data_IF_365266203430
#
_entry.id   IF_365266203430
#
_cell.length_a   1.000
_cell.length_b   1.000
_cell.length_c   1.000
_cell.angle_alpha   90.00
_cell.angle_beta   90.00
_cell.angle_gamma   90.00
#
_symmetry.space_group_name_H-M   'P 1'
#
loop_
_entity.id
_entity.type
_entity.pdbx_description
1 polymer ?
#
# COMPACT_ATOMS: atom_id res chain seq x y z
N UNK A 1 -31.02 -57.19 12.15
CA UNK A 1 -29.82 -56.41 12.28
C UNK A 1 -28.94 -55.95 11.25
N UNK A 2 -29.81 -54.70 11.06
CA UNK A 2 -28.92 -53.87 9.38
C UNK A 2 -29.06 -52.85 9.68
N UNK A 3 -29.21 -51.85 11.36
CA UNK A 3 -29.55 -50.31 11.57
C UNK A 3 -28.27 -50.09 12.25
N UNK A 4 -27.36 -50.71 12.56
CA UNK A 4 -26.59 -49.94 13.84
C UNK A 4 -25.33 -49.96 13.06
N UNK A 5 -24.83 -50.35 11.68
CA UNK A 5 -23.18 -50.30 10.80
C UNK A 5 -23.21 -48.84 10.05
N UNK A 6 -24.56 -47.75 9.70
CA UNK A 6 -24.11 -46.88 9.17
C UNK A 6 -24.11 -45.28 9.96
N UNK A 7 -23.84 -45.85 11.15
CA UNK A 7 -23.81 -44.19 12.04
C UNK A 7 -21.82 -44.01 12.18
N UNK A 8 -21.01 -45.07 12.12
CA UNK A 8 -20.03 -44.95 12.04
C UNK A 8 -18.78 -44.71 11.07
N UNK A 9 -19.43 -44.07 9.78
CA UNK A 9 -18.38 -43.41 8.51
C UNK A 9 -18.50 -42.71 8.47
N UNK A 10 -20.06 -41.38 9.21
CA UNK A 10 -19.53 -40.13 9.03
C UNK A 10 -19.12 -39.70 9.60
N UNK A 11 -18.13 -40.12 10.87
CA UNK A 11 -17.51 -39.52 11.49
C UNK A 11 -15.97 -39.63 11.52
N UNK A 12 -14.84 -39.90 10.38
CA UNK A 12 -13.49 -40.01 10.19
C UNK A 12 -13.95 -39.05 9.00
N UNK A 13 -14.71 -38.26 8.37
CA UNK A 13 -14.88 -37.62 7.25
C UNK A 13 -14.24 -36.09 7.60
N UNK A 14 -14.34 -35.68 8.82
CA UNK A 14 -14.45 -34.33 8.79
C UNK A 14 -12.49 -34.23 9.89
N UNK A 15 -11.49 -35.05 9.64
CA UNK A 15 -10.18 -34.93 9.84
C UNK A 15 -9.02 -35.06 8.61
N UNK A 16 -10.02 -34.87 7.30
CA UNK A 16 -8.55 -34.58 6.04
C UNK A 16 -9.41 -33.54 5.64
N UNK A 17 -9.44 -32.30 5.76
CA UNK A 17 -9.54 -30.60 5.44
C UNK A 17 -9.10 -29.56 6.69
N UNK A 18 -7.34 -29.83 6.54
CA UNK A 18 -6.38 -28.54 6.74
C UNK A 18 -5.07 -28.22 6.51
N UNK A 19 -5.38 -28.94 5.23
CA UNK A 19 -3.41 -28.66 4.28
C UNK A 19 -3.70 -28.09 3.49
N UNK A 20 -4.39 -26.28 3.91
CA UNK A 20 -3.73 -25.45 2.88
C UNK A 20 -4.49 -24.26 3.51
N UNK A 21 -4.01 -23.90 4.83
CA UNK A 21 -4.43 -22.73 5.45
C UNK A 21 -3.19 -22.24 6.30
N UNK A 22 -2.25 -22.72 6.44
CA UNK A 22 -0.71 -23.17 7.15
C UNK A 22 -0.41 -21.58 6.83
N UNK A 23 -0.28 -21.16 5.50
CA UNK A 23 0.58 -20.47 5.21
C UNK A 23 0.00 -18.94 4.98
N UNK A 24 -1.08 -18.63 5.29
CA UNK A 24 -1.86 -17.30 5.24
C UNK A 24 -1.79 -16.65 6.45
N UNK A 25 -1.96 -17.53 7.86
CA UNK A 25 -2.11 -17.18 9.33
C UNK A 25 -0.74 -16.86 9.79
N UNK A 26 0.35 -17.70 9.41
CA UNK A 26 1.55 -17.39 10.12
C UNK A 26 2.33 -16.35 9.58
N UNK A 27 1.54 -15.24 8.70
CA UNK A 27 2.53 -13.93 7.90
C UNK A 27 2.23 -12.85 9.32
N UNK A 28 1.26 -13.34 9.94
CA UNK A 28 0.15 -11.70 10.55
C UNK A 28 0.63 -11.80 11.96
N UNK A 29 1.13 -12.99 12.76
CA UNK A 29 1.20 -13.18 14.04
C UNK A 29 3.01 -12.57 14.43
N UNK A 30 3.10 -11.77 14.98
CA UNK A 30 4.33 -11.30 14.85
C UNK A 30 5.40 -12.92 15.56
N UNK A 31 5.93 -13.40 14.56
CA UNK A 31 7.42 -14.15 14.88
C UNK A 31 7.96 -13.92 16.12
N UNK A 32 7.96 -14.46 16.96
CA UNK A 32 8.71 -14.50 18.70
C UNK A 32 10.44 -13.75 18.56
N UNK A 33 10.10 -12.56 18.36
CA UNK A 33 11.34 -11.91 17.78
C UNK A 33 12.77 -12.52 19.20
N UNK A 34 13.34 -13.33 18.59
CA UNK A 34 14.03 -13.86 19.52
C UNK A 34 14.89 -12.65 19.91
N UNK A 35 15.48 -11.59 19.88
CA UNK A 35 15.94 -10.63 19.90
C UNK A 35 15.03 -9.39 20.89
N UNK A 36 13.98 -9.53 21.40
CA UNK A 36 13.37 -8.81 22.19
C UNK A 36 13.18 -9.50 23.07
N UNK A 37 13.51 -8.77 24.84
CA UNK A 37 13.31 -9.68 25.92
C UNK A 37 12.01 -9.42 26.49
N UNK A 38 12.14 -11.28 27.19
CA UNK A 38 10.41 -10.93 27.11
C UNK A 38 9.59 -10.29 28.20
N UNK A 39 10.66 -9.43 29.19
CA UNK A 39 9.76 -8.40 30.01
C UNK A 39 9.40 -7.46 29.29
N UNK A 40 10.20 -6.80 27.78
CA UNK A 40 9.53 -5.98 27.09
C UNK A 40 8.48 -6.46 26.52
N UNK A 41 8.28 -8.21 25.89
CA UNK A 41 7.35 -8.18 24.98
C UNK A 41 5.86 -7.88 25.92
N UNK A 42 5.49 -8.06 27.52
CA UNK A 42 4.90 -8.05 28.06
C UNK A 42 4.14 -6.36 27.88
N UNK A 43 5.41 -5.57 28.29
CA UNK A 43 5.03 -4.27 28.12
C UNK A 43 4.56 -3.27 26.75
N UNK A 44 5.19 -4.39 25.96
CA UNK A 44 4.89 -3.74 24.05
C UNK A 44 3.13 -3.99 23.92
N UNK A 45 2.59 -5.19 24.29
CA UNK A 45 0.93 -5.53 24.71
C UNK A 45 0.27 -4.79 25.33
N UNK A 46 0.82 -4.20 26.22
CA UNK A 46 -0.36 -3.02 27.04
C UNK A 46 -0.22 -1.67 26.40
N UNK A 47 0.91 -1.75 25.34
CA UNK A 47 0.95 -0.05 24.97
C UNK A 47 0.36 -0.09 23.62
N UNK A 48 0.16 -1.62 22.89
CA UNK A 48 -0.47 -1.51 21.36
C UNK A 48 -1.61 -2.46 21.51
N UNK A 49 -2.11 -1.90 20.44
CA UNK A 49 -3.34 -2.69 20.05
C UNK A 49 -3.09 -3.16 18.50
N UNK A 50 -2.69 -4.32 18.15
CA UNK A 50 -2.25 -5.08 16.89
C UNK A 50 -3.07 -5.17 15.91
N UNK A 51 -4.67 -4.73 15.85
CA UNK A 51 -6.01 -4.78 15.39
C UNK A 51 -6.23 -3.63 15.00
N UNK A 52 -5.63 -2.33 15.27
CA UNK A 52 -6.02 -1.17 15.30
C UNK A 52 -4.57 -0.37 14.67
N UNK A 53 -3.30 -0.76 15.08
CA UNK A 53 -2.27 -0.43 14.81
C UNK A 53 -0.86 -1.20 14.15
N UNK A 54 -0.65 -0.46 13.68
CA UNK A 54 1.04 -1.40 12.65
C UNK A 54 2.29 -0.80 13.54
N UNK A 55 2.98 -1.94 13.78
CA UNK A 55 4.17 -1.19 14.89
C UNK A 55 5.39 -2.01 14.65
N UNK A 56 6.69 -1.55 15.14
CA UNK A 56 7.87 -2.48 14.75
C UNK A 56 8.34 -1.52 16.32
N UNK A 57 9.72 -2.71 16.26
CA UNK A 57 10.37 -2.73 17.42
C UNK A 57 11.77 -2.45 17.19
N UNK A 58 12.59 -1.59 17.12
CA UNK A 58 14.01 -1.17 16.95
C UNK A 58 14.85 -1.24 18.42
N UNK A 59 16.08 -1.82 17.84
CA UNK A 59 17.27 -2.25 19.31
C UNK A 59 18.51 -1.85 18.81
N UNK A 60 19.31 -0.75 19.58
CA UNK A 60 20.97 -0.50 19.22
C UNK A 60 21.35 -0.94 20.61
N UNK A 61 22.74 -1.49 20.22
CA UNK A 61 23.64 -1.86 21.61
C UNK A 61 24.02 -0.07 21.59
N UNK A 62 24.50 0.02 23.07
CA UNK A 62 25.12 0.88 24.15
C UNK A 62 26.58 1.18 24.13
N UNK A 63 26.90 1.53 23.04
CA UNK A 63 28.70 1.65 22.52
C UNK A 63 29.34 2.86 23.08
N UNK A 64 30.16 3.06 22.74
CA UNK A 64 31.24 3.97 23.17
C UNK A 64 30.66 5.50 22.70
N UNK A 65 29.54 5.58 22.48
CA UNK A 65 28.91 7.36 22.06
C UNK A 65 27.97 7.23 22.86
N UNK A 66 27.59 6.09 23.93
CA UNK A 66 26.46 6.46 25.05
C UNK A 66 24.96 6.08 24.77
N UNK A 67 24.01 6.17 25.57
CA UNK A 67 23.14 5.57 25.38
C UNK A 67 21.84 6.98 24.52
N UNK A 68 22.19 8.04 24.64
CA UNK A 68 21.43 9.02 23.43
C UNK A 68 21.93 8.45 22.35
N UNK A 69 23.05 8.11 21.91
CA UNK A 69 22.97 8.03 20.31
C UNK A 69 22.50 6.69 20.39
N UNK A 70 22.58 5.14 21.07
CA UNK A 70 21.90 4.38 20.83
C UNK A 70 20.29 4.68 20.90
N UNK A 71 20.02 5.42 21.56
CA UNK A 71 18.39 5.50 21.06
C UNK A 71 18.11 6.14 19.69
N UNK A 72 18.91 7.16 19.29
CA UNK A 72 18.67 7.81 18.20
C UNK A 72 18.92 6.54 16.90
N UNK A 73 19.94 5.71 16.92
CA UNK A 73 20.17 4.11 16.32
C UNK A 73 18.85 3.76 16.07
N UNK A 74 18.37 3.32 17.28
CA UNK A 74 17.11 2.15 17.68
C UNK A 74 15.43 2.88 17.13
N UNK A 75 15.44 4.27 17.77
CA UNK A 75 14.85 4.97 16.88
C UNK A 75 14.60 4.92 15.16
N UNK A 76 15.85 4.72 14.59
CA UNK A 76 15.96 4.81 13.28
C UNK A 76 15.51 3.84 12.88
N UNK A 77 16.01 2.97 13.42
CA UNK A 77 16.22 1.06 13.57
C UNK A 77 14.16 0.89 13.65
N UNK A 78 13.61 1.07 14.27
CA UNK A 78 12.31 0.65 14.45
C UNK A 78 11.59 1.52 13.35
N UNK A 79 12.09 2.72 13.17
CA UNK A 79 10.91 3.53 11.81
C UNK A 79 11.40 2.90 10.98
N UNK A 80 12.76 2.25 10.64
CA UNK A 80 12.90 1.98 9.18
C UNK A 80 12.49 0.55 9.08
N UNK A 81 12.25 -0.87 10.18
CA UNK A 81 11.69 -1.62 10.05
C UNK A 81 9.55 -1.30 9.96
N UNK A 82 9.22 -0.28 10.69
CA UNK A 82 7.59 0.48 10.74
C UNK A 82 7.60 0.54 9.41
N UNK A 83 8.51 1.06 8.37
CA UNK A 83 8.14 1.70 7.06
C UNK A 83 8.23 0.34 5.92
N UNK A 84 8.88 -0.40 6.23
CA UNK A 84 8.72 -1.73 5.21
C UNK A 84 7.07 -2.72 5.75
N UNK A 85 6.53 -2.36 6.71
CA UNK A 85 5.35 -2.90 7.38
C UNK A 85 4.32 -1.97 6.46
N UNK A 86 4.14 -0.71 6.76
CA UNK A 86 3.51 0.30 5.83
C UNK A 86 3.50 -0.36 4.69
N UNK A 87 4.83 -0.19 3.72
CA UNK A 87 4.47 -0.37 2.71
C UNK A 87 3.81 -1.88 2.19
N UNK A 88 3.49 -2.65 2.80
CA UNK A 88 2.80 -3.47 2.78
C UNK A 88 1.54 -3.47 2.63
N UNK A 89 0.76 -3.04 3.53
CA UNK A 89 -0.57 -2.24 4.10
C UNK A 89 -0.83 -1.62 2.65
N UNK A 90 0.18 -0.60 2.47
CA UNK A 90 -0.36 0.67 1.06
C UNK A 90 -0.33 -0.66 0.08
N UNK A 91 0.55 -1.47 -0.12
CA UNK A 91 0.60 -2.48 -1.25
C UNK A 91 -0.90 -2.88 -1.22
N UNK A 92 -1.05 -3.22 -0.28
CA UNK A 92 -2.86 -3.79 -0.27
C UNK A 92 -3.72 -3.49 -1.07
N UNK A 93 -3.95 -1.86 0.25
CA UNK A 93 -4.96 -0.84 -0.46
C UNK A 93 -4.98 -0.41 -1.52
N UNK A 94 -3.63 -0.40 -2.18
CA UNK A 94 -3.53 0.08 -3.89
C UNK A 94 -3.90 -0.85 -4.93
N UNK A 95 -3.54 -1.95 -4.19
CA UNK A 95 -3.94 -3.29 -5.37
C UNK A 95 -5.44 -3.63 -5.10
N UNK A 96 -6.22 -2.77 -3.88
CA UNK A 96 -8.20 -3.17 -4.03
C UNK A 96 -8.66 -2.21 -4.29
N UNK A 97 -7.89 -1.07 -4.72
CA UNK A 97 -8.22 0.51 -5.45
C UNK A 97 -7.98 -0.54 -6.69
N UNK A 98 -6.80 -0.75 -7.09
CA UNK A 98 -6.67 -1.00 -8.58
C UNK A 98 -7.81 -2.31 -8.83
N UNK A 99 -8.69 -3.43 -8.23
CA UNK A 99 -9.29 -4.17 -8.64
C UNK A 99 -10.88 -3.67 -9.23
N UNK A 100 -11.15 -2.24 -8.19
CA UNK A 100 -12.45 -1.21 -8.47
C UNK A 100 -11.83 -0.72 -10.71
N UNK A 101 -11.04 -0.61 -10.76
CA UNK A 101 -10.95 0.04 -11.95
C UNK A 101 -10.25 -0.41 -13.00
N UNK A 102 -11.00 -0.09 -14.39
CA UNK A 102 -11.50 -0.41 -15.66
C UNK A 102 -9.78 -0.63 -16.49
N UNK A 103 -9.73 -1.57 -17.35
CA UNK A 103 -8.76 -1.17 -18.10
C UNK A 103 -7.87 -0.75 -18.39
N UNK A 104 -8.70 0.58 -19.24
CA UNK A 104 -8.05 1.60 -19.98
C UNK A 104 -7.14 2.48 -18.51
N UNK A 105 -8.06 2.54 -17.55
CA UNK A 105 -7.72 3.92 -16.63
C UNK A 105 -6.53 2.79 -15.69
N UNK A 106 -6.63 1.57 -15.70
CA UNK A 106 -5.10 0.73 -14.92
C UNK A 106 -3.99 1.04 -16.11
N UNK A 107 -4.19 1.07 -17.15
CA UNK A 107 -3.13 1.26 -18.58
C UNK A 107 -2.21 2.48 -17.89
N UNK A 108 -3.05 3.59 -17.28
CA UNK A 108 -2.69 5.38 -16.94
C UNK A 108 -1.90 4.92 -15.50
N UNK A 109 -2.36 4.17 -14.19
CA UNK A 109 -2.10 3.80 -13.45
C UNK A 109 -0.98 3.43 -13.13
N UNK A 110 -0.83 1.90 -13.42
CA UNK A 110 -0.09 1.10 -13.15
C UNK A 110 1.67 1.67 -13.55
N UNK A 111 2.07 2.59 -14.65
CA UNK A 111 3.28 2.95 -14.81
C UNK A 111 3.91 4.03 -13.63
N UNK A 112 3.24 4.28 -12.73
CA UNK A 112 3.30 5.31 -11.66
C UNK A 112 3.26 4.45 -10.16
N UNK A 113 2.45 3.70 -10.24
CA UNK A 113 2.12 2.87 -8.86
C UNK A 113 3.15 2.71 -7.80
N UNK A 114 4.54 2.47 -8.15
CA UNK A 114 5.77 2.05 -7.12
C UNK A 114 5.74 3.67 -6.46
N UNK A 115 6.14 5.09 -7.54
CA UNK A 115 6.34 5.74 -7.17
C UNK A 115 4.68 6.83 -6.43
N UNK A 116 3.95 6.22 -6.41
CA UNK A 116 2.44 6.69 -5.56
C UNK A 116 2.95 5.82 -3.96
N UNK A 117 3.25 4.38 -3.97
CA UNK A 117 3.51 3.54 -2.74
C UNK A 117 4.63 4.52 -2.02
N UNK A 118 6.02 4.54 -2.42
CA UNK A 118 6.37 5.04 -1.94
C UNK A 118 6.66 6.76 -1.37
N UNK A 119 5.67 7.50 -2.00
CA UNK A 119 5.46 9.06 -1.36
C UNK A 119 4.24 8.51 -0.23
N UNK A 120 3.03 7.53 -0.36
CA UNK A 120 2.20 7.04 0.46
C UNK A 120 2.77 6.66 1.83
N UNK A 121 4.11 5.97 1.81
CA UNK A 121 4.38 5.23 2.62
C UNK A 121 5.12 6.58 3.62
N UNK A 122 6.18 7.74 3.23
CA UNK A 122 6.53 8.56 3.37
C UNK A 122 5.65 9.12 4.18
N UNK A 123 4.60 9.38 3.87
CA UNK A 123 3.61 10.15 4.11
C UNK A 123 2.91 9.50 5.67
N UNK A 124 2.79 8.37 5.43
CA UNK A 124 2.24 7.64 6.56
C UNK A 124 3.08 7.39 7.50
N UNK A 125 4.21 7.24 7.33
CA UNK A 125 5.02 7.42 8.32
C UNK A 125 5.34 8.44 9.08
N UNK A 126 5.05 9.55 8.51
CA UNK A 126 5.42 10.77 9.95
C UNK A 126 3.62 11.06 10.37
N UNK A 127 3.11 9.86 10.46
CA UNK A 127 2.15 9.96 11.60
C UNK A 127 2.45 8.75 12.62
N UNK A 128 4.00 8.17 12.73
CA UNK A 128 3.85 7.15 13.46
C UNK A 128 4.48 7.75 14.52
N UNK A 129 4.22 7.52 15.85
CA UNK A 129 4.43 8.02 17.15
C UNK A 129 5.44 6.64 17.76
N UNK A 130 6.17 7.10 19.14
CA UNK A 130 6.81 6.37 19.77
C UNK A 130 5.86 6.08 21.06
N UNK A 131 5.88 4.53 20.93
CA UNK A 131 4.94 4.39 22.12
C UNK A 131 5.85 3.48 23.21
N UNK A 132 6.79 3.59 22.83
CA UNK A 132 7.86 3.13 24.52
C UNK A 132 9.43 3.36 24.05
N UNK A 133 10.12 3.51 24.99
CA UNK A 133 11.46 3.23 25.24
C UNK A 133 11.81 2.65 26.18
N UNK A 134 13.03 1.67 25.86
CA UNK A 134 13.83 0.98 26.99
C UNK A 134 15.31 0.74 27.27
N UNK A 135 15.53 0.70 28.19
CA UNK A 135 17.40 0.49 28.08
C UNK A 135 17.62 -0.72 29.48
N UNK A 136 18.84 -1.46 28.79
CA UNK A 136 19.36 -2.90 29.40
C UNK A 136 20.45 -1.94 29.39
N UNK A 137 21.61 -2.71 30.40
CA UNK A 137 23.04 -2.44 30.53
C UNK A 137 23.88 -2.85 28.82
N UNK A 138 23.09 -2.90 28.20
CA UNK A 138 23.94 -3.42 26.61
C UNK A 138 23.65 -2.94 25.46
N UNK A 139 21.95 -2.68 25.90
CA UNK A 139 21.27 -1.97 24.34
C UNK A 139 19.57 -0.91 24.68
N UNK A 140 19.51 -0.59 23.84
CA UNK A 140 18.09 0.54 23.75
C UNK A 140 17.23 0.50 22.56
N UNK A 141 15.82 0.04 22.63
CA UNK A 141 15.03 -0.72 22.68
C UNK A 141 14.03 0.71 21.94
N UNK A 142 13.51 1.12 21.16
CA UNK A 142 12.25 1.64 20.79
C UNK A 142 11.25 1.16 20.30
N UNK A 143 10.22 1.26 20.65
CA UNK A 143 8.89 0.79 19.63
C UNK A 143 8.49 2.21 19.18
N UNK A 144 7.88 2.29 17.91
CA UNK A 144 7.00 2.94 16.95
C UNK A 144 5.73 2.39 16.63
N UNK A 145 4.54 2.82 16.31
CA UNK A 145 3.18 2.32 16.07
C UNK A 145 2.66 3.57 15.18
N UNK A 146 1.87 3.33 14.47
CA UNK A 146 1.05 4.32 13.31
C UNK A 146 -0.18 3.20 12.99
N UNK A 147 -1.44 4.00 13.25
CA UNK A 147 -2.99 4.17 13.35
C UNK A 147 -3.16 2.92 11.80
N UNK A 148 -3.51 1.70 11.67
CA UNK A 148 -4.04 1.10 10.29
C UNK A 148 -5.14 2.11 9.49
N UNK A 149 -6.06 2.69 10.46
CA UNK A 149 -6.95 3.82 9.26
C UNK A 149 -6.38 4.79 8.80
N UNK A 150 -5.21 5.27 9.61
CA UNK A 150 -4.23 6.35 8.67
C UNK A 150 -3.31 5.80 7.96
N UNK A 151 -3.17 4.83 7.44
CA UNK A 151 -2.57 4.28 6.61
C UNK A 151 -3.42 4.44 5.34
N UNK A 152 -4.72 3.62 5.37
CA UNK A 152 -5.93 3.75 4.82
C UNK A 152 -6.56 5.03 4.07
N UNK A 153 -6.23 5.95 4.90
CA UNK A 153 -6.74 7.43 5.12
C UNK A 153 -5.42 7.96 3.48
N UNK A 154 -4.39 7.66 4.28
CA UNK A 154 -3.42 8.39 3.24
C UNK A 154 -3.25 7.49 2.11
N UNK A 155 -3.58 5.87 2.04
CA UNK A 155 -3.92 5.64 0.67
C UNK A 155 -4.68 5.88 -0.32
N UNK A 156 -5.86 6.58 0.16
CA UNK A 156 -7.32 6.91 -0.40
C UNK A 156 -6.77 8.44 -0.92
N UNK A 157 -6.42 9.01 -0.11
CA UNK A 157 -5.40 10.67 -0.02
C UNK A 157 -4.87 10.52 -1.43
N UNK A 158 -3.75 10.06 -1.56
CA UNK A 158 -2.57 9.60 -2.63
C UNK A 158 -3.01 9.13 -3.85
N UNK A 159 -3.77 8.18 -3.96
CA UNK A 159 -4.19 7.93 -5.02
C UNK A 159 -5.24 8.79 -5.46
N UNK A 160 -6.42 8.64 -4.93
CA UNK A 160 -7.22 9.77 -5.59
C UNK A 160 -6.90 10.94 -6.25
N UNK A 161 -5.91 11.80 -5.15
CA UNK A 161 -5.35 12.77 -5.60
C UNK A 161 -4.37 12.78 -6.99
N UNK A 162 -3.97 11.83 -7.54
CA UNK A 162 -3.15 11.07 -8.35
C UNK A 162 -4.37 11.10 -9.67
N UNK A 163 -5.23 10.45 -9.49
CA UNK A 163 -6.56 10.49 -10.35
C UNK A 163 -7.20 11.88 -10.70
N UNK A 164 -7.38 12.47 -9.90
CA UNK A 164 -7.61 14.20 -9.61
C UNK A 164 -6.57 15.01 -10.65
N UNK A 165 -5.56 14.93 -10.74
CA UNK A 165 -3.84 15.84 -11.48
C UNK A 165 -4.69 14.92 -12.60
N UNK A 166 -4.84 13.38 -13.09
CA UNK A 166 -4.64 12.66 -14.16
C UNK A 166 -5.93 13.67 -14.98
N UNK A 167 -7.08 13.62 -14.25
CA UNK A 167 -8.18 14.23 -14.86
C UNK A 167 -8.67 15.44 -15.29
N UNK A 168 -7.71 16.59 -14.49
CA UNK A 168 -7.64 17.77 -14.80
C UNK A 168 -6.57 17.86 -15.96
N UNK A 169 -5.06 17.56 -16.12
CA UNK A 169 -4.98 17.56 -17.24
C UNK A 169 -5.48 17.28 -18.29
N UNK A 170 -6.08 15.86 -18.71
CA UNK A 170 -7.02 15.19 -20.17
C UNK A 170 -8.04 16.49 -19.87
N UNK A 171 -8.79 16.85 -18.89
CA UNK A 171 -9.87 17.98 -19.68
C UNK A 171 -9.36 19.35 -19.84
N UNK A 172 -7.45 19.74 -19.19
CA UNK A 172 -7.49 20.41 -20.15
C UNK A 172 -7.00 20.86 -21.39
N UNK A 173 -6.45 19.29 -22.20
CA UNK A 173 -6.29 19.31 -23.22
C UNK A 173 -7.62 19.17 -24.04
N UNK A 174 -8.40 18.38 -23.39
CA UNK A 174 -9.79 18.62 -23.79
C UNK A 174 -10.52 19.97 -24.46
N UNK A 175 -10.07 20.97 -23.78
CA UNK A 175 -10.88 22.00 -23.93
C UNK A 175 -10.07 23.11 -25.00
N UNK A 176 -8.36 23.14 -24.97
CA UNK A 176 -7.50 22.99 -25.87
C UNK A 176 -7.94 22.53 -27.09
N UNK A 177 -8.19 21.42 -27.50
CA UNK A 177 -8.43 21.33 -28.88
C UNK A 177 -9.90 21.54 -28.98
N UNK A 178 -10.68 21.71 -28.59
CA UNK A 178 -12.16 22.22 -28.41
C UNK A 178 -12.39 23.90 -29.01
N UNK A 179 -11.43 24.56 -28.09
CA UNK A 179 -10.93 25.96 -28.88
C UNK A 179 -10.34 26.15 -29.98
N UNK A 180 -9.51 25.09 -30.84
CA UNK A 180 -8.77 25.29 -31.75
C UNK A 180 -9.81 25.31 -33.25
N UNK A 181 -9.32 26.78 -33.49
CA UNK A 181 -9.52 26.76 -35.04
C UNK A 181 -8.58 26.06 -36.00
N UNK A 182 -10.31 25.47 -36.70
CA UNK A 182 -9.20 24.41 -38.06
C UNK A 182 -9.31 24.88 -39.23
N UNK A 183 -7.42 26.11 -39.47
CA UNK A 183 -7.95 26.96 -40.46
C UNK A 183 -7.83 25.89 -42.18
N UNK A 184 -9.13 25.14 -42.43
CA UNK A 184 -8.75 24.50 -43.42
C UNK A 184 -8.34 25.55 -44.64
N UNK A 185 -7.18 25.14 -45.61
CA UNK A 185 -6.89 26.23 -46.38
C UNK A 185 -8.07 26.35 -48.01
N UNK A 186 -8.82 27.54 -47.90
CA UNK A 186 -9.70 27.39 -48.81
C UNK A 186 -8.81 27.52 -50.44
N UNK A 187 -8.71 26.84 -51.01
CA UNK A 187 -8.04 26.84 -52.22
C UNK A 187 -7.58 25.33 -52.78
N UNK A 188 -8.55 24.32 -52.95
CA UNK A 188 -8.50 23.26 -53.71
C UNK A 188 -10.06 23.06 -54.73
N UNK A 189 -11.13 23.94 -54.64
CA UNK A 189 -12.00 23.70 -55.64
C UNK A 189 -12.07 25.43 -56.60
N UNK A 190 -11.30 25.38 -57.62
CA UNK A 190 -11.47 25.93 -58.88
C UNK A 190 -12.15 25.10 -59.55
N UNK A 191 -13.23 25.00 -59.55
CA UNK A 191 -14.16 24.59 -60.90
C UNK A 191 -13.45 24.86 -62.46
N UNK A 192 -12.70 23.92 -63.00
CA UNK A 192 -12.45 23.97 -63.95
C UNK A 192 -13.38 23.39 -65.34
N UNK A 193 -15.14 23.71 -65.09
CA UNK A 193 -15.63 23.51 -65.90
C UNK A 193 -15.81 24.24 -67.41
N UNK A 194 -14.45 24.05 -68.09
CA UNK A 194 -14.63 24.42 -69.70
C UNK A 194 -15.40 23.74 -70.07
N UNK A 195 -16.55 23.79 -70.61
CA UNK A 195 -17.57 23.00 -71.34
C UNK A 195 -17.40 24.10 -72.74
N UNK A 196 -16.74 23.43 -73.36
CA UNK A 196 -16.72 24.28 -75.26
C UNK A 196 -17.52 22.82 -75.86
N UNK A 197 -18.73 23.44 -75.93
CA UNK A 197 -19.66 23.01 -76.84
C UNK A 197 -19.03 24.42 -78.05
N UNK A 198 -19.00 23.59 -79.23
CA UNK A 198 -18.89 24.48 -80.97
C UNK A 198 -19.93 23.32 -81.30
N UNK A 199 -21.17 23.99 -81.67
CA UNK A 199 -21.94 23.19 -82.57
C UNK A 199 -21.63 23.63 -84.06
N UNK A 200 -22.04 22.73 -84.85
CA UNK A 200 -22.14 22.40 -86.66
C UNK A 200 -20.57 22.63 -87.09
#
# INVERSE_FOLDING_TARGET
>A
MKKFIFLICIFTLFLSGCSSISTFIDENLPKKNTTIPVALQEQIATKINPENELFAVGNSNIDKSGAIIAQAKANKHAKDLLKEQIKKEIKINFNTFMLNTDNYSKGIISPVLSDLTDYAVDVALKNASQKGAWENDTSVYSLFAVDRDKITEVSKQVFTGYLGDVSGKLNSIKNKIGDMEINVPANSLDSNSNNNEVID
#
